data_IF_327665921065
#
_entry.id   IF_327665921065
#
_cell.length_a   1.000
_cell.length_b   1.000
_cell.length_c   1.000
_cell.angle_alpha   90.00
_cell.angle_beta   90.00
_cell.angle_gamma   90.00
#
_symmetry.space_group_name_H-M   'P 1'
#
loop_
_entity.id
_entity.type
_entity.pdbx_description
1 polymer ?
#
# COMPACT_ATOMS: atom_id res chain seq x y z
N UNK A 1 5.85 -5.25 -3.65
CA UNK A 1 6.46 -6.19 -4.22
C UNK A 1 6.46 -6.08 -5.64
N UNK A 2 7.60 -6.15 -6.18
CA UNK A 2 7.87 -6.07 -7.63
C UNK A 2 8.63 -7.51 -8.39
N UNK A 3 8.23 -7.73 -9.09
CA UNK A 3 8.55 -8.82 -9.48
C UNK A 3 8.44 -9.19 -11.24
N UNK A 4 9.35 -8.80 -12.45
CA UNK A 4 9.60 -8.20 -13.82
C UNK A 4 9.59 -9.99 -14.72
N UNK A 5 9.38 -11.02 -13.63
CA UNK A 5 9.49 -12.52 -14.83
C UNK A 5 8.05 -13.23 -13.66
N UNK A 6 6.95 -13.47 -14.18
CA UNK A 6 6.14 -13.86 -13.58
C UNK A 6 6.53 -15.71 -14.02
N UNK A 7 5.58 -16.49 -13.35
CA UNK A 7 5.22 -17.98 -13.36
C UNK A 7 6.98 -18.66 -12.92
N UNK A 8 7.63 -17.75 -12.08
CA UNK A 8 8.92 -18.69 -11.43
C UNK A 8 8.77 -18.92 -9.86
N UNK A 9 7.71 -18.63 -9.63
CA UNK A 9 7.18 -18.92 -7.76
C UNK A 9 8.15 -17.50 -7.08
N UNK A 10 8.48 -16.53 -7.61
CA UNK A 10 9.20 -15.49 -7.15
C UNK A 10 8.31 -14.95 -5.95
N UNK A 11 7.21 -14.64 -6.83
CA UNK A 11 6.47 -13.65 -5.47
C UNK A 11 6.10 -14.49 -4.10
N UNK A 12 6.12 -15.40 -4.09
CA UNK A 12 5.64 -17.06 -2.90
C UNK A 12 6.59 -16.87 -2.20
N UNK A 13 7.96 -16.81 -2.78
CA UNK A 13 9.66 -16.96 -1.90
C UNK A 13 9.65 -15.70 -1.21
N UNK A 14 9.29 -14.57 -1.93
CA UNK A 14 9.44 -12.71 -1.58
C UNK A 14 8.23 -13.26 -0.42
N UNK A 15 7.08 -13.60 -0.44
CA UNK A 15 6.24 -13.65 0.74
C UNK A 15 6.81 -14.65 1.92
N UNK A 16 7.22 -15.71 2.11
CA UNK A 16 8.04 -16.36 2.92
C UNK A 16 9.27 -15.90 3.57
N UNK A 17 9.71 -14.81 3.10
CA UNK A 17 11.44 -14.27 3.04
C UNK A 17 10.49 -12.91 4.13
N UNK A 18 9.67 -12.18 3.83
CA UNK A 18 8.66 -11.22 4.33
C UNK A 18 8.41 -11.99 5.77
N UNK A 19 7.79 -13.25 5.84
CA UNK A 19 6.97 -13.58 7.18
C UNK A 19 8.35 -14.27 7.88
N UNK A 20 9.09 -14.76 7.01
CA UNK A 20 10.49 -15.27 7.60
C UNK A 20 10.86 -13.95 8.63
N UNK A 21 11.34 -13.09 7.59
CA UNK A 21 11.98 -11.85 8.42
C UNK A 21 10.88 -10.68 9.80
N UNK A 22 10.00 -10.82 9.75
CA UNK A 22 8.75 -10.41 10.49
C UNK A 22 8.73 -11.21 11.90
N UNK A 23 9.08 -12.93 11.70
CA UNK A 23 9.35 -13.97 12.96
C UNK A 23 10.45 -13.26 13.46
N UNK A 24 11.43 -13.12 13.06
CA UNK A 24 12.93 -12.63 13.07
C UNK A 24 13.35 -11.46 13.87
N UNK A 25 12.36 -10.52 13.86
CA UNK A 25 11.82 -9.49 13.99
C UNK A 25 11.28 -9.20 15.32
N UNK A 26 10.19 -10.20 15.77
CA UNK A 26 9.41 -10.36 16.66
C UNK A 26 8.13 -10.17 16.55
N UNK A 27 7.93 -9.79 15.29
CA UNK A 27 6.33 -8.79 14.94
C UNK A 27 5.54 -9.44 15.16
N UNK A 28 4.82 -8.94 15.45
CA UNK A 28 3.20 -9.85 15.55
C UNK A 28 2.22 -10.34 14.61
N UNK A 29 3.02 -10.10 13.09
CA UNK A 29 2.38 -10.37 11.90
C UNK A 29 2.76 -10.03 10.78
N UNK A 30 1.95 -10.13 9.69
CA UNK A 30 2.58 -9.33 8.30
C UNK A 30 0.84 -8.64 7.84
N UNK A 31 1.12 -7.40 6.97
CA UNK A 31 0.11 -7.09 6.44
C UNK A 31 0.36 -6.19 5.05
N UNK A 32 -0.67 -6.29 4.40
CA UNK A 32 -0.09 -5.85 3.05
C UNK A 32 -1.73 -5.35 2.71
N UNK A 33 -1.52 -4.47 1.00
CA UNK A 33 -2.71 -3.49 0.94
C UNK A 33 -2.77 -4.31 -0.95
N UNK A 34 -3.46 -4.80 -1.02
CA UNK A 34 -3.81 -5.18 -2.86
C UNK A 34 -5.10 -4.56 -3.16
N UNK A 35 -4.79 -4.29 -4.59
CA UNK A 35 -6.03 -3.92 -5.42
C UNK A 35 -5.29 -4.33 -6.89
N UNK A 36 -6.80 -5.52 -7.16
CA UNK A 36 -6.25 -6.15 -8.74
C UNK A 36 -6.57 -4.78 -9.80
N UNK A 37 -7.04 -3.92 -9.60
CA UNK A 37 -7.68 -3.06 -9.90
C UNK A 37 -6.40 -2.13 -10.80
N UNK A 38 -5.41 -2.00 -9.69
CA UNK A 38 -4.32 -0.94 -10.55
C UNK A 38 -3.04 -1.19 -10.94
N UNK A 39 -2.20 -0.98 -11.55
CA UNK A 39 -1.14 -1.76 -11.79
C UNK A 39 0.13 -1.54 -11.34
N UNK A 40 -0.19 -0.62 -9.47
CA UNK A 40 0.81 -0.91 -8.20
C UNK A 40 0.58 -1.21 -7.23
N UNK A 41 -0.48 -2.09 -6.94
CA UNK A 41 -0.84 -2.83 -6.02
C UNK A 41 -0.91 -4.61 -6.33
N UNK A 42 -0.06 -5.62 -5.58
CA UNK A 42 -0.37 -6.74 -6.05
C UNK A 42 -2.06 -6.99 -6.19
N UNK A 43 -2.14 -8.11 -6.34
CA UNK A 43 -3.34 -8.67 -6.42
C UNK A 43 -3.23 -9.89 -5.30
N UNK A 44 -4.80 -10.09 -4.65
CA UNK A 44 -5.07 -10.72 -3.15
C UNK A 44 -4.18 -12.16 -4.09
N UNK A 45 -4.80 -12.73 -4.43
CA UNK A 45 -4.61 -13.73 -5.34
C UNK A 45 -3.16 -15.09 -5.27
N UNK A 46 -2.15 -14.15 -4.95
CA UNK A 46 -1.03 -14.35 -4.63
C UNK A 46 -1.00 -14.94 -2.96
N UNK A 47 -1.50 -14.00 -2.12
CA UNK A 47 -1.36 -13.95 -0.68
C UNK A 47 -2.57 -14.66 -0.29
N UNK A 48 -3.76 -15.03 -0.94
CA UNK A 48 -4.76 -16.29 -0.63
C UNK A 48 -4.30 -17.54 -0.95
N UNK A 49 -3.29 -17.76 -1.32
CA UNK A 49 -2.75 -19.13 -1.32
C UNK A 49 -1.72 -19.63 -0.36
N UNK A 50 -1.22 -18.40 0.41
CA UNK A 50 -0.61 -18.27 1.80
C UNK A 50 -0.94 -17.92 2.33
N UNK A 51 -0.58 -17.67 3.84
CA UNK A 51 -1.33 -18.00 5.09
C UNK A 51 -2.43 -16.87 5.38
N UNK A 52 -2.06 -15.84 4.34
CA UNK A 52 -3.21 -14.47 4.57
C UNK A 52 -4.64 -14.49 4.26
N UNK A 53 -5.09 -13.91 5.45
CA UNK A 53 -6.29 -13.05 6.01
C UNK A 53 -6.94 -12.16 4.77
N UNK A 54 -7.97 -11.88 4.21
CA UNK A 54 -8.27 -10.66 4.14
C UNK A 54 -9.47 -10.35 5.51
N UNK A 55 -9.10 -9.10 5.89
CA UNK A 55 -9.05 -8.82 7.50
C UNK A 55 -10.37 -7.53 7.16
N UNK A 56 -10.03 -6.38 5.91
CA UNK A 56 -11.05 -5.64 6.01
C UNK A 56 -10.59 -5.01 4.39
N UNK A 57 -11.57 -4.25 4.09
CA UNK A 57 -11.60 -3.75 2.94
C UNK A 57 -11.63 -1.68 2.59
N UNK A 58 -11.58 -1.24 1.65
CA UNK A 58 -11.41 -0.14 1.54
C UNK A 58 -12.67 0.72 0.02
N UNK A 59 -12.67 1.76 -0.03
CA UNK A 59 -13.07 2.12 -1.03
C UNK A 59 -12.41 1.85 -3.01
N UNK A 60 -13.04 2.05 -3.82
CA UNK A 60 -11.94 2.05 -4.76
C UNK A 60 -11.56 0.34 -4.76
N UNK A 61 -11.77 -0.50 -4.22
CA UNK A 61 -12.00 -2.11 -4.46
C UNK A 61 -10.08 -1.97 -3.44
N UNK A 62 -9.50 -1.57 -2.42
CA UNK A 62 -8.68 -2.03 -2.03
C UNK A 62 -8.57 -2.90 -0.46
N UNK A 63 -8.27 -3.88 -0.57
CA UNK A 63 -8.25 -4.92 0.48
C UNK A 63 -6.91 -4.84 1.36
N UNK A 64 -7.47 -4.88 2.97
CA UNK A 64 -6.01 -5.15 3.69
C UNK A 64 -6.09 -7.02 4.08
N UNK A 65 -5.21 -7.10 3.64
CA UNK A 65 -4.67 -8.50 4.29
C UNK A 65 -3.87 -8.30 5.62
N UNK A 66 -3.55 -9.60 6.18
CA UNK A 66 -3.44 -9.99 7.10
C UNK A 66 -3.21 -11.57 7.46
N UNK A 67 -1.72 -11.41 8.17
CA UNK A 67 -1.33 -13.07 8.68
C UNK A 67 -0.84 -12.84 9.89
N UNK A 68 -1.31 -12.79 11.36
CA UNK A 68 -1.10 -12.34 12.32
C UNK A 68 -0.56 -13.54 12.89
N UNK A 69 0.30 -13.75 13.53
CA UNK A 69 1.71 -15.10 14.31
C UNK A 69 0.40 -14.97 15.90
N UNK A 70 0.01 -14.26 16.55
CA UNK A 70 -0.32 -14.67 17.90
C UNK A 70 -1.97 -14.23 18.05
N UNK A 71 -2.38 -15.57 18.34
CA UNK A 71 -4.44 -15.07 18.41
C UNK A 71 -4.48 -13.69 20.04
N UNK A 72 -3.62 -13.08 20.20
CA UNK A 72 -3.99 -11.86 21.49
C UNK A 72 -3.62 -10.55 20.52
N UNK A 73 -3.50 -10.57 19.18
CA UNK A 73 -3.39 -9.40 17.99
C UNK A 73 -4.58 -8.90 17.74
N UNK A 74 -4.88 -7.86 17.75
CA UNK A 74 -6.47 -7.36 17.24
C UNK A 74 -6.01 -6.99 15.19
N UNK A 75 -7.29 -7.13 14.63
CA UNK A 75 -6.59 -6.91 13.47
C UNK A 75 -6.49 -5.87 12.92
N UNK A 76 -5.16 -5.47 12.33
CA UNK A 76 -5.70 -3.93 11.17
C UNK A 76 -6.29 -3.90 10.81
N UNK A 77 -7.28 -2.50 10.29
CA UNK A 77 -7.90 -1.94 10.26
C UNK A 77 -8.01 -0.75 9.17
N UNK A 78 -8.43 -0.54 8.03
CA UNK A 78 -8.54 0.90 7.38
C UNK A 78 -9.55 1.98 8.29
N UNK A 79 -8.87 3.55 8.29
CA UNK A 79 -9.70 4.29 8.95
C UNK A 79 -11.19 4.33 8.25
N UNK A 80 -12.30 4.71 9.12
CA UNK A 80 -13.22 4.99 8.57
C UNK A 80 -14.19 6.46 8.39
N UNK A 81 -12.71 7.12 9.09
CA UNK A 81 -13.25 8.71 8.80
C UNK A 81 -12.94 9.44 7.31
N UNK A 82 -12.75 8.86 6.40
CA UNK A 82 -12.23 8.77 5.26
C UNK A 82 -12.37 10.88 4.44
N UNK A 83 -13.61 10.77 5.12
CA UNK A 83 -14.30 12.14 4.57
C UNK A 83 -13.77 13.38 5.43
N UNK A 84 -13.34 12.90 6.51
CA UNK A 84 -13.10 14.20 7.25
C UNK A 84 -11.69 14.20 7.50
N UNK A 85 -10.81 13.22 6.85
CA UNK A 85 -9.13 13.14 6.95
C UNK A 85 -9.37 13.90 4.98
N UNK A 86 -10.09 14.09 4.22
CA UNK A 86 -9.55 14.68 2.64
C UNK A 86 -10.24 15.98 3.34
N UNK A 87 -11.03 16.53 3.93
CA UNK A 87 -11.26 17.56 4.21
C UNK A 87 -10.30 18.89 4.87
N UNK A 88 -9.52 18.00 5.58
CA UNK A 88 -7.97 18.79 6.17
C UNK A 88 -7.25 18.80 5.20
N UNK A 89 -7.40 18.44 3.52
CA UNK A 89 -6.41 19.15 2.27
C UNK A 89 -7.25 19.75 1.63
N UNK A 90 -7.00 21.02 1.41
CA UNK A 90 -7.11 22.35 0.57
C UNK A 90 -6.33 22.00 -0.84
N UNK A 91 -7.32 22.17 -1.92
CA UNK A 91 -6.22 22.24 -3.33
C UNK A 91 -5.60 20.53 -3.57
N UNK A 92 -4.75 20.46 -4.90
CA UNK A 92 -4.10 19.71 -4.67
C UNK A 92 -2.73 19.40 -3.47
N UNK A 93 -2.71 18.42 -3.12
CA UNK A 93 -1.77 18.16 -2.52
C UNK A 93 -1.30 16.46 -2.59
N UNK A 94 -0.27 16.18 -2.62
CA UNK A 94 0.16 15.38 -2.84
C UNK A 94 1.39 14.64 -1.74
N UNK A 95 0.83 13.26 -1.45
CA UNK A 95 1.66 13.23 0.10
C UNK A 95 2.54 11.49 -0.62
N UNK A 96 3.87 11.70 -0.53
CA UNK A 96 4.39 11.18 -0.34
C UNK A 96 5.53 9.93 0.39
N UNK A 97 6.17 9.10 0.51
CA UNK A 97 6.91 8.58 1.04
C UNK A 97 8.39 8.48 0.36
N UNK A 98 9.69 7.93 0.77
CA UNK A 98 10.95 7.79 -0.31
C UNK A 98 10.93 5.95 -0.21
N UNK A 99 9.85 5.50 0.12
CA UNK A 99 9.82 3.88 -0.22
C UNK A 99 9.90 3.82 -1.27
N UNK A 100 10.02 4.41 -2.56
CA UNK A 100 9.72 3.74 -4.32
C UNK A 100 10.50 4.73 -5.00
N UNK A 101 11.38 4.31 -5.55
CA UNK A 101 11.85 5.76 -6.72
C UNK A 101 10.97 6.16 -7.46
N UNK A 102 9.62 5.15 -8.01
CA UNK A 102 9.02 5.63 -9.08
C UNK A 102 7.86 6.35 -8.70
N UNK A 103 7.56 6.86 -7.02
CA UNK A 103 7.15 8.01 -6.89
C UNK A 103 7.44 9.12 -6.95
N UNK A 104 8.57 9.32 -7.18
CA UNK A 104 9.64 10.66 -7.28
C UNK A 104 8.55 11.32 -8.97
N UNK A 105 8.59 10.10 -9.86
CA UNK A 105 8.58 10.22 -11.37
C UNK A 105 6.94 10.48 -11.27
N UNK A 106 6.66 9.72 -10.45
CA UNK A 106 4.66 9.97 -10.62
C UNK A 106 4.38 11.27 -9.96
N UNK A 107 5.35 11.82 -8.67
CA UNK A 107 5.14 12.89 -8.40
C UNK A 107 5.23 14.49 -9.23
N UNK A 108 6.18 14.33 -9.89
CA UNK A 108 6.87 15.12 -11.07
C UNK A 108 5.90 15.41 -12.25
N UNK A 109 5.21 14.12 -12.72
CA UNK A 109 3.78 13.90 -13.95
C UNK A 109 2.92 14.49 -12.94
N UNK A 110 2.39 14.23 -11.64
CA UNK A 110 1.37 15.41 -11.09
C UNK A 110 1.66 16.58 -11.39
N UNK A 111 2.50 16.88 -10.56
CA UNK A 111 2.71 18.09 -11.06
C UNK A 111 2.71 18.99 -12.19
N UNK A 112 3.22 18.39 -12.68
CA UNK A 112 3.53 19.08 -14.42
C UNK A 112 2.03 19.38 -15.55
N UNK A 113 1.00 18.61 -14.85
CA UNK A 113 -0.30 18.30 -14.99
C UNK A 113 -1.22 19.22 -14.17
N UNK A 114 -0.66 19.15 -13.02
CA UNK A 114 -2.00 20.30 -12.42
C UNK A 114 -1.22 21.87 -12.78
N UNK A 115 -0.34 21.79 -13.32
CA UNK A 115 0.61 22.88 -14.11
C UNK A 115 -0.16 23.40 -15.17
N UNK A 116 -0.49 22.24 -16.48
CA UNK A 116 -1.69 22.80 -17.29
C UNK A 116 -2.73 22.55 -17.34
N UNK A 117 -3.16 22.51 -16.13
CA UNK A 117 -4.89 23.54 -15.80
C UNK A 117 -4.59 23.95 -14.84
N UNK A 118 -3.78 24.65 -15.11
CA UNK A 118 -3.83 25.74 -13.64
C UNK A 118 -4.11 25.89 -12.70
N UNK A 119 -4.15 24.37 -12.10
CA UNK A 119 -4.44 24.63 -10.23
C UNK A 119 -3.82 25.17 -9.37
N UNK A 120 -4.12 26.63 -8.78
CA UNK A 120 -3.47 27.46 -8.19
C UNK A 120 -3.07 27.16 -7.19
N UNK A 121 -2.75 25.68 -6.50
CA UNK A 121 -1.61 25.39 -5.47
C UNK A 121 -1.07 23.75 -5.81
N UNK A 122 -0.28 23.23 -5.68
CA UNK A 122 0.52 21.86 -5.46
C UNK A 122 1.41 21.72 -4.20
N UNK A 123 0.87 21.01 -3.70
CA UNK A 123 1.69 20.90 -2.27
C UNK A 123 2.43 19.46 -1.75
N UNK A 124 3.30 19.21 -1.88
CA UNK A 124 3.90 17.60 -2.18
C UNK A 124 4.76 17.90 -0.33
N UNK A 125 4.35 16.90 0.45
CA UNK A 125 4.62 16.76 1.90
C UNK A 125 5.20 15.33 1.69
N UNK A 126 5.90 15.23 2.44
CA UNK A 126 6.75 13.98 3.12
C UNK A 126 6.41 13.12 3.90
N UNK A 127 5.34 11.95 4.11
CA UNK A 127 5.36 11.13 5.27
C UNK A 127 6.53 10.50 5.66
N UNK A 128 7.04 10.96 6.58
CA UNK A 128 8.22 10.20 7.26
C UNK A 128 7.67 9.14 8.94
N UNK A 129 7.53 7.90 8.41
CA UNK A 129 7.52 6.86 9.72
C UNK A 129 8.54 7.08 10.91
#
# INVERSE_FOLDING_TARGET
>A
MWVSEGGKGYGTQLINKWIEDAKKLSKKGVVDVTNAKTSWAPSQDIFLTNPFEVVDTAPYGFELLAYIFTNETLNPYFPNDWDDRVKKFHNLKILRSFQCPYVAIATENLVAAADKVKLQSVGVFFISH
#
